data_IF_050012390742
#
_entry.id   IF_050012390742
#
_cell.length_a   1.000
_cell.length_b   1.000
_cell.length_c   1.000
_cell.angle_alpha   90.00
_cell.angle_beta   90.00
_cell.angle_gamma   90.00
#
_symmetry.space_group_name_H-M   'P 1'
#
loop_
_entity.id
_entity.type
_entity.pdbx_description
1 polymer ?
#
# COMPACT_ATOMS: atom_id res chain seq x y z
N UNK A 1 19.83 -25.74 -0.10
CA UNK A 1 18.56 -26.85 -0.33
C UNK A 1 17.95 -25.50 -1.29
N UNK A 2 17.77 -25.75 -2.63
CA UNK A 2 16.67 -25.10 -3.08
C UNK A 2 15.51 -24.78 -2.72
N UNK A 3 15.29 -23.77 -2.67
CA UNK A 3 13.12 -23.43 -2.47
C UNK A 3 12.73 -23.33 -3.52
N UNK A 4 11.14 -24.25 -3.56
CA UNK A 4 10.80 -24.61 -4.40
C UNK A 4 9.53 -23.20 -4.62
N UNK A 5 9.35 -22.72 -5.16
CA UNK A 5 8.49 -21.45 -5.73
C UNK A 5 7.44 -21.48 -6.79
N UNK A 6 6.68 -21.67 -6.92
CA UNK A 6 5.51 -21.82 -8.19
C UNK A 6 4.14 -20.97 -7.66
N UNK A 7 4.01 -20.06 -8.94
CA UNK A 7 2.81 -19.18 -8.85
C UNK A 7 1.49 -20.27 -10.30
N UNK A 8 0.25 -20.66 -9.08
CA UNK A 8 -0.84 -20.72 -10.19
C UNK A 8 -2.24 -20.06 -10.32
N UNK A 9 -2.27 -19.43 -11.10
CA UNK A 9 -3.44 -18.75 -11.52
C UNK A 9 -4.43 -19.79 -11.95
N UNK A 10 -5.81 -19.07 -11.00
CA UNK A 10 -7.10 -19.92 -11.27
C UNK A 10 -7.89 -19.41 -11.39
N UNK A 11 -9.00 -20.25 -11.38
CA UNK A 11 -10.66 -19.70 -11.31
C UNK A 11 -11.57 -20.21 -9.90
N UNK A 12 -12.30 -19.41 -9.77
CA UNK A 12 -13.61 -20.26 -8.86
C UNK A 12 -14.66 -20.05 -9.98
N UNK A 13 -15.16 -21.35 -10.57
CA UNK A 13 -16.29 -21.59 -11.48
C UNK A 13 -17.59 -21.35 -11.06
N UNK A 14 -17.32 -21.63 -9.36
CA UNK A 14 -18.79 -21.66 -8.40
C UNK A 14 -18.98 -20.39 -7.97
N UNK A 15 -18.08 -19.07 -8.12
CA UNK A 15 -18.22 -17.74 -7.76
C UNK A 15 -18.34 -16.91 -9.14
N UNK A 16 -19.26 -17.44 -9.57
CA UNK A 16 -19.21 -16.15 -10.78
C UNK A 16 -20.32 -15.29 -10.09
N UNK A 17 -20.27 -14.08 -10.26
CA UNK A 17 -21.23 -12.48 -10.25
C UNK A 17 -21.88 -12.79 -11.06
N UNK A 18 -22.89 -12.01 -10.71
CA UNK A 18 -23.83 -11.62 -11.62
C UNK A 18 -23.94 -10.93 -12.89
N UNK A 19 -23.10 -10.16 -13.40
CA UNK A 19 -22.43 -10.12 -14.37
C UNK A 19 -21.50 -11.20 -15.45
N UNK A 20 -21.43 -12.28 -14.90
CA UNK A 20 -21.20 -13.33 -15.44
C UNK A 20 -19.68 -13.80 -15.57
N UNK A 21 -18.87 -12.79 -14.94
CA UNK A 21 -17.55 -12.91 -14.18
C UNK A 21 -17.17 -13.19 -12.84
N UNK A 22 -15.96 -14.03 -13.17
CA UNK A 22 -15.32 -14.43 -11.78
C UNK A 22 -14.15 -14.13 -11.43
N UNK A 23 -13.83 -13.97 -10.20
CA UNK A 23 -12.30 -13.28 -9.73
C UNK A 23 -11.32 -14.45 -10.37
N UNK A 24 -9.76 -13.94 -10.84
CA UNK A 24 -9.03 -14.72 -11.20
C UNK A 24 -8.34 -14.33 -9.82
N UNK A 25 -7.35 -15.70 -9.08
CA UNK A 25 -7.09 -16.10 -7.87
C UNK A 25 -5.81 -16.36 -8.19
N UNK A 26 -4.94 -16.34 -7.61
CA UNK A 26 -3.41 -16.64 -7.55
C UNK A 26 -2.67 -17.62 -6.64
N UNK A 27 -2.37 -19.00 -6.46
CA UNK A 27 -2.01 -19.85 -5.65
C UNK A 27 -0.72 -19.87 -5.71
N UNK A 28 -0.26 -19.21 -4.47
CA UNK A 28 1.63 -19.40 -4.34
C UNK A 28 1.99 -20.28 -3.79
N UNK A 29 3.27 -21.26 -3.82
CA UNK A 29 3.69 -22.31 -3.32
C UNK A 29 5.09 -22.01 -2.73
N UNK A 30 5.38 -22.19 -1.42
CA UNK A 30 6.73 -22.29 -1.38
C UNK A 30 6.93 -23.09 -0.32
N UNK A 31 7.86 -24.00 -0.76
CA UNK A 31 8.37 -25.13 0.22
C UNK A 31 7.33 -26.18 0.78
N UNK A 32 5.97 -26.24 -0.18
CA UNK A 32 5.04 -27.24 0.13
C UNK A 32 3.81 -26.45 0.98
N UNK A 33 4.23 -25.23 1.46
CA UNK A 33 3.54 -24.40 1.83
C UNK A 33 2.63 -23.53 0.69
N UNK A 34 1.58 -23.52 0.79
CA UNK A 34 0.53 -22.62 0.04
C UNK A 34 -0.37 -21.62 0.28
N UNK A 35 -0.11 -20.26 -0.04
CA UNK A 35 -1.36 -19.41 0.15
C UNK A 35 -2.11 -19.26 -1.01
N UNK A 36 -2.91 -18.40 -0.60
CA UNK A 36 -4.33 -17.80 -1.79
C UNK A 36 -4.37 -16.59 -1.59
N UNK A 37 -3.98 -15.71 -2.93
CA UNK A 37 -4.46 -13.89 -3.05
C UNK A 37 -5.38 -14.00 -4.24
N UNK A 38 -5.70 -12.77 -3.69
CA UNK A 38 -6.75 -12.36 -5.06
C UNK A 38 -6.00 -11.20 -5.87
N UNK A 39 -5.75 -11.04 -7.65
CA UNK A 39 -5.34 -10.55 -8.70
C UNK A 39 -5.66 -9.53 -8.93
N UNK A 40 -6.98 -9.33 -8.61
CA UNK A 40 -7.72 -8.03 -8.52
C UNK A 40 -8.07 -7.90 -10.32
N UNK A 41 -8.20 -9.20 -11.08
CA UNK A 41 -8.82 -9.36 -12.33
C UNK A 41 -9.71 -10.18 -12.66
N UNK A 42 -10.63 -9.73 -13.49
CA UNK A 42 -11.89 -10.63 -13.60
C UNK A 42 -11.78 -11.02 -14.96
N UNK A 43 -12.57 -12.15 -15.27
CA UNK A 43 -12.75 -12.95 -16.42
C UNK A 43 -14.23 -13.63 -16.54
N UNK A 44 -14.49 -13.52 -17.84
CA UNK A 44 -15.53 -15.30 -17.82
C UNK A 44 -14.93 -16.29 -18.11
N UNK A 45 -15.85 -17.50 -16.97
CA UNK A 45 -15.12 -18.42 -16.86
C UNK A 45 -14.97 -19.36 -18.62
N UNK A 46 -15.49 -19.25 -19.75
CA UNK A 46 -15.35 -19.21 -20.83
C UNK A 46 -13.95 -18.72 -21.51
N UNK A 47 -13.56 -18.07 -21.07
CA UNK A 47 -12.20 -16.93 -21.68
C UNK A 47 -11.38 -17.86 -20.81
N UNK A 48 -11.27 -18.65 -19.85
CA UNK A 48 -10.24 -19.20 -19.38
C UNK A 48 -9.80 -20.56 -19.99
N UNK A 49 -8.16 -20.19 -19.79
CA UNK A 49 -8.07 -21.64 -20.31
C UNK A 49 -6.68 -22.16 -19.00
N UNK A 50 -7.77 -23.00 -18.51
CA UNK A 50 -7.26 -24.17 -17.36
C UNK A 50 -5.74 -24.64 -17.26
N UNK A 51 -5.53 -24.97 -18.37
CA UNK A 51 -4.11 -25.85 -19.10
C UNK A 51 -3.09 -24.78 -18.41
N UNK A 52 -3.25 -23.67 -19.57
CA UNK A 52 -1.79 -22.85 -19.60
C UNK A 52 -2.00 -21.62 -18.53
N UNK A 53 -3.36 -21.29 -17.70
CA UNK A 53 -3.31 -20.70 -17.03
C UNK A 53 -3.24 -18.80 -17.27
N UNK A 54 -4.32 -19.11 -18.57
CA UNK A 54 -4.26 -17.99 -19.11
C UNK A 54 -5.85 -17.46 -19.39
N UNK A 55 -5.48 -16.04 -19.88
CA UNK A 55 -6.93 -15.83 -20.30
C UNK A 55 -7.30 -15.02 -22.14
N UNK A 56 -8.07 -15.83 -22.64
CA UNK A 56 -8.31 -15.68 -23.42
C UNK A 56 -8.34 -14.07 -24.21
N UNK A 57 -8.65 -12.84 -23.56
CA UNK A 57 -8.52 -11.42 -23.48
C UNK A 57 -6.96 -11.53 -23.60
N UNK A 58 -6.51 -10.39 -24.53
CA UNK A 58 -4.99 -9.97 -24.26
C UNK A 58 -4.93 -8.89 -22.78
N UNK A 59 -5.85 -7.75 -23.26
CA UNK A 59 -5.21 -7.10 -22.06
C UNK A 59 -5.47 -7.72 -20.51
N UNK A 60 -6.25 -8.50 -20.11
CA UNK A 60 -6.62 -8.99 -19.28
C UNK A 60 -5.28 -10.10 -18.53
N UNK A 61 -4.73 -10.43 -20.07
CA UNK A 61 -3.62 -11.61 -19.84
C UNK A 61 -2.60 -10.73 -19.75
N UNK A 62 -2.27 -9.87 -20.30
CA UNK A 62 -1.28 -9.11 -20.15
C UNK A 62 -1.11 -8.89 -18.58
N UNK A 63 -2.33 -8.05 -17.98
CA UNK A 63 -2.13 -7.63 -16.44
C UNK A 63 -1.91 -9.26 -15.31
N UNK A 64 -2.55 -9.96 -15.84
CA UNK A 64 -2.03 -11.51 -15.11
C UNK A 64 -0.61 -11.49 -15.27
N UNK A 65 0.02 -11.54 -16.40
CA UNK A 65 1.47 -11.36 -16.51
C UNK A 65 2.48 -10.54 -15.39
N UNK A 66 1.96 -9.25 -15.77
CA UNK A 66 2.70 -7.80 -14.61
C UNK A 66 2.33 -8.54 -13.69
N UNK A 67 0.98 -8.80 -13.45
CA UNK A 67 0.80 -9.65 -11.93
C UNK A 67 1.85 -10.88 -11.29
N UNK A 68 2.41 -12.05 -12.13
CA UNK A 68 3.17 -12.96 -11.81
C UNK A 68 4.87 -12.31 -11.98
N UNK A 69 5.16 -11.48 -12.37
CA UNK A 69 6.25 -10.44 -12.55
C UNK A 69 6.51 -10.21 -11.18
N UNK A 70 5.35 -9.37 -11.16
CA UNK A 70 5.57 -8.90 -9.56
C UNK A 70 5.72 -9.19 -8.35
N UNK A 71 4.71 -10.47 -8.71
CA UNK A 71 5.14 -11.83 -7.04
C UNK A 71 6.40 -11.91 -7.23
N UNK A 72 7.10 -12.38 -8.54
CA UNK A 72 8.56 -13.04 -8.35
C UNK A 72 9.96 -11.91 -7.75
N UNK A 73 9.20 -10.88 -8.26
CA UNK A 73 10.42 -9.47 -7.82
C UNK A 73 10.25 -9.38 -6.56
N UNK A 74 8.95 -9.44 -5.39
CA UNK A 74 8.87 -9.36 -4.18
C UNK A 74 9.28 -10.70 -3.21
N UNK A 75 9.23 -11.60 -4.53
CA UNK A 75 9.75 -13.08 -3.62
C UNK A 75 11.44 -12.79 -3.98
N UNK A 76 12.22 -12.31 -5.25
CA UNK A 76 13.35 -11.91 -5.19
C UNK A 76 14.00 -10.74 -4.00
N UNK A 77 13.23 -10.04 -3.37
CA UNK A 77 13.44 -9.21 -2.75
C UNK A 77 13.62 -9.72 -1.71
N UNK A 78 12.50 -9.98 -1.31
CA UNK A 78 12.26 -10.40 0.54
C UNK A 78 13.96 -11.88 0.39
N UNK A 79 13.53 -12.35 -0.38
CA UNK A 79 15.04 -13.69 -0.53
C UNK A 79 15.92 -12.92 -0.07
N UNK A 80 16.40 -12.06 -1.31
CA UNK A 80 17.86 -10.86 -0.57
C UNK A 80 18.04 -10.31 0.49
N UNK A 81 16.64 -9.80 1.28
CA UNK A 81 16.85 -8.95 2.12
C UNK A 81 17.03 -10.13 3.55
N UNK A 82 16.03 -11.20 3.41
CA UNK A 82 15.87 -12.56 5.04
C UNK A 82 16.49 -13.53 4.67
N UNK A 83 16.58 -13.85 3.38
CA UNK A 83 17.29 -15.55 3.04
C UNK A 83 15.91 -16.35 3.81
N UNK A 84 15.05 -16.41 3.90
CA UNK A 84 14.35 -16.88 3.93
C UNK A 84 12.64 -16.29 3.78
N UNK A 85 11.88 -17.08 2.76
CA UNK A 85 10.77 -16.78 2.11
C UNK A 85 9.12 -17.72 2.57
N UNK A 86 8.58 -16.89 3.16
CA UNK A 86 7.09 -17.93 3.61
C UNK A 86 6.50 -17.33 2.24
N UNK A 87 5.17 -18.22 1.63
CA UNK A 87 3.86 -18.22 1.02
C UNK A 87 2.98 -16.60 2.04
N UNK A 88 3.35 -16.63 3.25
CA UNK A 88 2.00 -15.76 3.74
C UNK A 88 3.22 -14.56 4.00
N UNK A 89 4.19 -14.70 4.39
CA UNK A 89 4.86 -13.17 4.55
C UNK A 89 4.83 -12.62 3.03
N UNK A 90 5.16 -13.34 2.12
CA UNK A 90 5.23 -12.88 0.28
C UNK A 90 3.79 -12.09 -0.31
N UNK A 91 2.46 -12.82 0.79
CA UNK A 91 1.46 -12.58 0.32
C UNK A 91 1.09 -11.06 1.30
N UNK A 92 1.52 -11.04 2.36
CA UNK A 92 1.10 -10.03 3.21
C UNK A 92 2.22 -8.65 2.89
N UNK A 93 3.60 -8.79 2.77
CA UNK A 93 3.80 -8.11 1.78
C UNK A 93 3.31 -6.80 0.52
N UNK A 94 2.74 -8.34 -0.67
CA UNK A 94 1.90 -7.80 -1.53
C UNK A 94 0.97 -6.85 -1.46
N UNK A 95 0.17 -7.82 -0.42
CA UNK A 95 -1.07 -6.62 -0.18
C UNK A 95 -1.06 -5.04 0.49
N UNK A 96 0.48 -5.32 1.39
CA UNK A 96 0.72 -4.32 2.17
C UNK A 96 1.22 -3.26 0.94
N UNK A 97 1.77 -3.42 0.01
CA UNK A 97 1.84 -2.84 -1.19
C UNK A 97 0.73 -2.29 -1.55
N UNK A 98 -0.35 -3.47 -1.98
CA UNK A 98 -1.91 -2.84 -2.45
C UNK A 98 -1.87 -1.63 -1.54
N UNK A 99 -2.03 -2.16 -0.07
CA UNK A 99 -3.00 -1.20 0.94
C UNK A 99 -2.03 0.13 1.43
N UNK A 100 -1.10 0.05 0.87
CA UNK A 100 -0.14 1.29 1.72
C UNK A 100 -0.06 2.05 0.42
N UNK A 101 -1.48 3.14 -0.22
CA UNK A 101 -1.36 4.04 -0.93
C UNK A 101 -0.35 5.05 -0.92
N UNK A 102 0.65 4.93 -1.93
CA UNK A 102 1.75 6.03 -1.54
C UNK A 102 0.66 7.03 -1.40
N UNK A 103 -0.28 7.47 -1.59
CA UNK A 103 -1.46 8.71 -1.42
C UNK A 103 -1.02 8.47 0.60
N UNK A 104 -1.18 7.91 1.25
CA UNK A 104 -1.15 7.74 2.61
C UNK A 104 -0.13 8.70 3.27
N UNK A 105 1.59 7.95 2.74
CA UNK A 105 2.37 8.73 3.02
C UNK A 105 3.10 10.31 2.18
N UNK A 106 1.78 10.31 1.38
CA UNK A 106 2.02 11.90 0.57
C UNK A 106 1.14 12.76 1.07
N UNK A 107 -0.25 12.00 1.52
CA UNK A 107 -0.80 12.82 2.59
C UNK A 107 -0.70 13.30 3.88
N UNK A 108 -0.24 12.18 4.45
CA UNK A 108 1.18 12.64 5.24
C UNK A 108 1.89 13.84 5.52
N UNK A 109 2.79 13.49 4.62
CA UNK A 109 4.09 14.63 4.31
C UNK A 109 3.34 15.75 3.64
N UNK A 110 2.04 16.31 3.19
CA UNK A 110 1.28 17.08 2.80
C UNK A 110 0.85 17.68 3.78
N UNK A 111 0.41 17.18 4.76
CA UNK A 111 -0.64 17.58 5.93
C UNK A 111 0.80 18.03 6.71
N UNK A 112 2.04 17.50 6.97
CA UNK A 112 3.02 17.84 7.76
C UNK A 112 3.18 19.22 7.31
N UNK A 113 3.56 19.11 6.34
CA UNK A 113 3.92 20.48 5.41
C UNK A 113 3.15 21.55 5.54
N UNK A 114 1.70 21.29 5.41
CA UNK A 114 0.87 22.39 5.80
C UNK A 114 0.79 23.06 7.37
N UNK A 115 0.76 22.42 7.96
CA UNK A 115 0.77 22.65 9.58
C UNK A 115 2.03 23.19 9.52
N UNK A 116 3.32 22.89 9.18
CA UNK A 116 4.56 23.75 9.44
C UNK A 116 4.81 24.91 8.55
N UNK A 117 3.38 25.11 7.45
CA UNK A 117 3.67 26.29 6.51
C UNK A 117 2.37 27.22 7.40
N UNK A 118 1.30 26.81 8.55
CA UNK A 118 0.47 27.30 9.29
C UNK A 118 1.00 27.65 10.29
N UNK A 119 1.99 27.02 11.26
CA UNK A 119 3.21 27.18 12.78
C UNK A 119 3.57 28.68 12.07
N UNK A 120 4.16 28.74 10.90
CA UNK A 120 5.23 29.95 10.77
C UNK A 120 4.27 31.00 10.61
N UNK A 121 3.64 31.04 9.67
CA UNK A 121 2.24 32.17 9.29
C UNK A 121 1.75 32.42 11.06
N UNK A 122 1.32 31.55 11.92
CA UNK A 122 1.00 31.97 13.11
C UNK A 122 2.24 32.68 13.59
N UNK A 123 3.60 32.79 14.05
CA UNK A 123 4.30 32.87 14.05
C UNK A 123 5.17 34.44 13.21
N UNK A 124 4.58 35.14 12.49
CA UNK A 124 4.52 35.73 11.70
C UNK A 124 3.82 36.75 12.02
N UNK A 125 2.78 36.14 11.85
CA UNK A 125 1.59 37.18 12.16
C UNK A 125 1.62 38.20 13.48
N UNK A 126 1.15 39.48 13.20
CA UNK A 126 0.67 40.27 14.54
C UNK A 126 0.52 39.90 15.90
N UNK A 127 -0.11 38.47 16.00
CA UNK A 127 -1.02 37.98 17.30
C UNK A 127 0.38 37.96 18.21
N UNK A 128 1.48 37.84 17.34
CA UNK A 128 2.29 37.23 18.31
C UNK A 128 3.39 38.56 18.68
N UNK A 129 3.17 39.25 18.12
CA UNK A 129 3.93 40.96 18.67
C UNK A 129 2.84 41.46 19.92
N UNK A 130 1.58 41.11 19.68
CA UNK A 130 0.37 41.92 20.20
C UNK A 130 0.45 40.59 21.56
N UNK A 131 0.95 39.77 21.73
CA UNK A 131 1.05 38.83 22.98
C UNK A 131 2.10 39.17 23.64
N UNK A 132 3.60 40.07 22.89
CA UNK A 132 4.76 40.17 23.48
C UNK A 132 4.38 41.61 23.86
N UNK A 133 3.71 42.05 23.57
CA UNK A 133 3.35 43.65 23.92
C UNK A 133 2.69 43.81 24.97
N UNK A 134 1.47 42.90 24.86
CA UNK A 134 0.67 42.67 26.28
C UNK A 134 1.62 41.95 28.19
N UNK A 135 2.61 41.55 27.42
CA UNK A 135 3.18 40.98 28.54
C UNK A 135 4.45 41.83 28.89
N UNK A 136 5.15 42.72 28.16
CA UNK A 136 5.73 44.04 28.13
C UNK A 136 4.91 44.62 29.25
N UNK A 137 3.96 44.98 28.73
CA UNK A 137 2.71 45.99 29.64
C UNK A 137 2.87 45.79 31.24
N UNK A 138 2.45 44.42 31.34
CA UNK A 138 2.44 43.55 32.50
C UNK A 138 3.64 43.55 32.70
N UNK A 139 4.59 43.35 33.02
CA UNK A 139 5.94 43.32 33.65
C UNK A 139 6.10 44.96 34.37
N UNK A 140 5.80 46.23 33.31
CA UNK A 140 6.03 47.52 33.58
C UNK A 140 4.83 47.67 34.82
N UNK A 141 3.96 47.26 35.07
CA UNK A 141 2.93 47.58 36.17
C UNK A 141 3.13 46.82 37.36
N UNK A 142 4.26 45.78 37.46
CA UNK A 142 4.62 45.22 38.29
C UNK A 142 5.94 45.77 39.01
N UNK A 143 6.71 46.50 37.98
CA UNK A 143 7.56 47.70 38.85
C UNK A 143 7.11 48.97 39.35
N UNK A 144 5.76 49.10 39.22
CA UNK A 144 5.24 50.63 39.91
C UNK A 144 4.94 50.63 41.08
N UNK A 145 4.43 49.07 41.73
CA UNK A 145 4.39 48.69 43.38
C UNK A 145 5.36 48.70 44.50
N UNK A 146 6.50 49.08 44.26
CA UNK A 146 7.51 48.94 45.16
C UNK A 146 8.42 50.74 44.49
N UNK A 147 7.55 51.40 45.32
CA UNK A 147 8.08 52.36 45.88
C UNK A 147 7.05 53.02 46.76
#
# INVERSE_FOLDING_TARGET
>A
MRSTFSILPYINRNKVKADGTTAVLCRITIDGKSSTMATGIYCRPKDWNSKAGTISTVRENNRLQEFRKSVGLAYDEILKKQNVVSAELLKNTLAKRAVIPTKLLQMGERERERLLARSKEINSTSTYRSRMDDTAGNVRCVQCIRL
#
